data_IF_280348511280
#
_entry.id   IF_280348511280
#
_cell.length_a   1.000
_cell.length_b   1.000
_cell.length_c   1.000
_cell.angle_alpha   90.00
_cell.angle_beta   90.00
_cell.angle_gamma   90.00
#
_symmetry.space_group_name_H-M   'P 1'
#
loop_
_entity.id
_entity.type
_entity.pdbx_description
1 polymer ?
#
# COMPACT_ATOMS: atom_id res chain seq x y z
N UNK A 1 -9.11 11.16 19.37
CA UNK A 1 -8.21 10.25 19.12
C UNK A 1 -7.70 11.69 18.08
N UNK A 2 -6.23 11.61 18.21
CA UNK A 2 -5.48 12.27 17.53
C UNK A 2 -5.36 12.75 15.94
N UNK A 3 -5.91 13.17 15.00
CA UNK A 3 -5.26 13.17 13.68
C UNK A 3 -4.89 14.10 12.83
N UNK A 4 -3.79 14.23 12.72
CA UNK A 4 -3.20 15.22 11.64
C UNK A 4 -2.88 14.79 10.03
N UNK A 5 -2.99 15.95 9.14
CA UNK A 5 -2.38 15.15 8.08
C UNK A 5 -1.48 16.38 7.00
N UNK A 6 -0.95 16.46 6.32
CA UNK A 6 0.15 17.59 5.77
C UNK A 6 0.99 16.60 4.52
N UNK A 7 1.41 17.38 3.83
CA UNK A 7 2.26 17.30 2.74
C UNK A 7 4.00 16.99 3.15
N UNK A 8 4.72 16.25 2.91
CA UNK A 8 6.38 16.52 3.01
C UNK A 8 6.85 16.37 1.88
N UNK A 9 7.50 17.16 1.51
CA UNK A 9 8.68 17.42 0.15
C UNK A 9 10.15 16.43 0.43
N UNK A 10 10.18 15.65 -0.19
CA UNK A 10 11.50 14.76 0.09
C UNK A 10 11.74 14.67 -1.83
N UNK A 11 13.11 14.17 -1.60
CA UNK A 11 13.84 14.07 -3.16
C UNK A 11 13.21 14.63 -4.42
N UNK A 12 12.27 16.23 -4.27
CA UNK A 12 11.64 16.67 -5.39
C UNK A 12 10.46 16.23 -5.48
N UNK A 13 9.48 15.44 -4.73
CA UNK A 13 8.49 14.99 -4.67
C UNK A 13 7.45 15.31 -3.14
N UNK A 14 5.81 15.26 -3.96
CA UNK A 14 4.93 15.51 -2.96
C UNK A 14 4.60 14.63 -2.14
N UNK A 15 4.69 14.15 -0.93
CA UNK A 15 4.10 12.78 -0.39
C UNK A 15 3.30 13.13 0.85
N UNK A 16 2.10 12.70 0.77
CA UNK A 16 1.02 12.99 1.43
C UNK A 16 1.36 11.95 2.81
N UNK A 17 0.88 12.51 4.30
CA UNK A 17 1.33 11.83 5.11
C UNK A 17 0.29 12.37 6.31
N UNK A 18 -0.19 11.04 7.07
CA UNK A 18 -1.31 11.28 7.70
C UNK A 18 -0.65 10.47 9.23
N UNK A 19 -1.23 11.36 10.03
CA UNK A 19 -0.65 10.71 11.55
C UNK A 19 -1.76 10.59 12.52
N UNK A 20 -2.08 9.36 12.96
CA UNK A 20 -3.11 8.94 14.16
C UNK A 20 -3.23 8.75 15.10
N UNK A 21 -3.32 8.95 15.85
CA UNK A 21 -3.00 9.01 17.93
C UNK A 21 -1.98 9.75 18.54
N UNK A 22 -1.07 9.15 19.74
CA UNK A 22 0.20 9.81 20.38
C UNK A 22 0.92 8.94 20.77
N UNK A 23 1.91 9.01 20.83
CA UNK A 23 3.07 8.29 21.26
C UNK A 23 3.92 7.90 20.28
N UNK A 24 5.10 6.89 20.85
CA UNK A 24 6.26 6.40 20.23
C UNK A 24 5.49 6.05 18.58
N UNK A 25 6.06 6.75 17.26
CA UNK A 25 5.81 6.15 15.93
C UNK A 25 6.32 5.13 15.25
N UNK A 26 5.34 4.67 14.82
CA UNK A 26 5.03 3.34 13.85
C UNK A 26 4.69 3.94 12.59
N UNK A 27 5.54 3.56 11.36
CA UNK A 27 5.28 4.26 10.16
C UNK A 27 4.46 2.72 9.36
N UNK A 28 3.41 2.92 8.89
CA UNK A 28 2.04 2.06 7.93
C UNK A 28 2.88 2.16 6.57
N UNK A 29 2.94 1.02 6.01
CA UNK A 29 3.25 1.28 4.25
C UNK A 29 2.36 0.29 4.09
N UNK A 30 1.49 0.90 2.76
CA UNK A 30 0.48 0.66 2.11
C UNK A 30 0.27 -0.53 1.13
N UNK A 31 -0.12 -1.31 1.09
CA UNK A 31 0.05 -2.35 -0.72
C UNK A 31 -0.34 -1.33 -1.68
N UNK A 32 0.11 -1.88 -2.87
CA UNK A 32 0.29 -1.83 -4.01
C UNK A 32 1.52 -2.12 -5.32
N UNK A 33 2.00 -1.68 -5.51
CA UNK A 33 2.50 -0.69 -5.59
C UNK A 33 1.26 0.44 -6.37
N UNK A 34 1.69 2.05 -6.25
CA UNK A 34 0.26 3.13 -6.77
C UNK A 34 -1.03 2.77 -5.98
N UNK A 35 -1.16 2.65 -5.01
CA UNK A 35 -2.49 2.79 -4.05
C UNK A 35 -2.26 3.61 -3.51
N UNK A 36 -3.26 3.93 -1.92
CA UNK A 36 -3.30 5.05 -1.04
C UNK A 36 -2.92 4.12 0.15
N UNK A 37 -2.97 4.52 1.29
CA UNK A 37 -3.42 4.51 2.75
C UNK A 37 -4.63 3.90 3.06
N UNK A 38 -5.73 4.47 2.38
CA UNK A 38 -6.92 5.21 3.17
C UNK A 38 -8.04 3.65 3.58
N UNK A 39 -7.66 2.96 2.78
CA UNK A 39 -8.06 1.23 2.77
C UNK A 39 -7.53 0.33 4.22
N UNK A 40 -6.56 0.81 4.49
CA UNK A 40 -5.78 0.46 5.86
C UNK A 40 -6.32 0.56 6.96
N UNK A 41 -7.33 1.78 7.08
CA UNK A 41 -7.20 2.73 8.01
C UNK A 41 -8.07 2.01 9.44
N UNK A 42 -9.91 1.40 8.72
CA UNK A 42 -10.45 0.96 9.47
C UNK A 42 -10.45 -0.57 9.69
N UNK A 43 -8.97 -0.66 10.03
CA UNK A 43 -8.30 -1.68 10.62
C UNK A 43 -7.07 -1.62 11.54
N UNK A 44 -6.12 -0.62 10.98
CA UNK A 44 -5.09 0.35 11.08
C UNK A 44 -5.42 0.62 12.16
N UNK A 45 -6.29 1.71 12.46
CA UNK A 45 -7.07 3.28 13.53
C UNK A 45 -7.14 2.28 14.70
N UNK A 46 -7.40 1.33 14.90
CA UNK A 46 -7.62 0.24 16.32
C UNK A 46 -6.01 0.43 16.96
N UNK A 47 -4.72 0.08 16.20
CA UNK A 47 -4.04 0.58 16.82
C UNK A 47 -3.19 0.98 17.42
N UNK A 48 -3.56 2.33 16.98
CA UNK A 48 -3.42 3.69 17.23
C UNK A 48 -3.46 3.88 19.22
N UNK A 49 -3.89 3.25 19.92
CA UNK A 49 -3.72 3.83 21.47
C UNK A 49 -2.45 3.36 21.55
N UNK A 50 -1.91 4.60 22.63
CA UNK A 50 -0.55 4.06 23.34
C UNK A 50 0.62 4.66 21.46
N UNK A 51 0.33 4.97 20.88
CA UNK A 51 0.83 5.06 19.60
C UNK A 51 1.21 6.20 18.58
N UNK A 52 1.87 6.60 17.54
CA UNK A 52 1.57 7.19 16.69
C UNK A 52 1.81 6.80 15.04
N UNK A 53 0.98 6.40 14.50
CA UNK A 53 0.78 5.60 13.53
C UNK A 53 0.73 6.74 11.99
N UNK A 54 2.13 6.63 11.85
CA UNK A 54 2.74 7.44 10.50
C UNK A 54 2.01 6.82 9.30
N UNK A 55 1.37 7.62 8.22
CA UNK A 55 0.54 6.45 6.73
C UNK A 55 1.34 7.47 6.06
N UNK A 56 2.24 7.48 4.84
CA UNK A 56 1.95 8.01 3.78
C UNK A 56 1.61 7.33 2.63
N UNK A 57 1.26 8.13 1.31
CA UNK A 57 0.86 7.29 0.03
C UNK A 57 2.08 7.71 -1.04
N UNK A 58 2.49 6.38 -1.08
CA UNK A 58 4.30 6.46 -1.58
C UNK A 58 3.88 7.01 -2.83
N UNK A 59 5.23 7.67 -3.47
CA UNK A 59 5.09 8.26 -4.71
C UNK A 59 4.68 7.39 -6.04
N UNK A 60 3.51 7.91 -6.51
CA UNK A 60 3.05 7.63 -7.53
C UNK A 60 1.56 6.92 -7.14
N UNK A 61 1.30 7.21 -6.36
CA UNK A 61 0.11 6.40 -5.39
C UNK A 61 -0.87 7.69 -4.67
N UNK A 62 -1.68 7.58 -4.79
CA UNK A 62 -3.32 8.22 -4.04
C UNK A 62 -2.98 10.03 -4.21
N UNK A 63 -2.78 10.37 -3.39
CA UNK A 63 -2.45 11.66 -3.00
C UNK A 63 -0.86 12.62 -3.25
N UNK A 64 -0.37 11.42 -3.53
CA UNK A 64 1.25 11.43 -4.32
C UNK A 64 1.49 11.72 -5.43
N UNK A 65 1.05 12.27 -6.02
CA UNK A 65 0.84 12.19 -7.92
C UNK A 65 2.70 12.41 -8.25
N UNK A 66 2.83 11.81 -9.29
CA UNK A 66 3.98 12.68 -9.56
C UNK A 66 3.63 12.42 -11.28
N UNK A 67 5.00 13.59 -12.28
CA UNK A 67 4.61 13.54 -13.38
C UNK A 67 5.13 11.90 -14.00
N UNK A 68 4.73 11.38 -15.19
CA UNK A 68 4.60 10.41 -15.72
C UNK A 68 6.51 10.02 -15.99
N UNK A 69 7.23 10.45 -15.99
CA UNK A 69 8.64 10.99 -16.27
C UNK A 69 9.50 10.64 -14.95
N UNK A 70 8.78 11.24 -14.15
CA UNK A 70 9.95 10.77 -12.81
C UNK A 70 9.48 9.01 -12.10
N UNK A 71 10.74 8.71 -11.79
CA UNK A 71 10.41 7.09 -11.21
C UNK A 71 10.18 6.83 -10.39
N UNK A 72 9.17 5.99 -10.20
CA UNK A 72 8.54 5.45 -9.15
C UNK A 72 8.43 3.62 -8.59
N UNK A 73 10.01 3.41 -9.06
CA UNK A 73 10.56 2.10 -8.79
C UNK A 73 10.74 1.43 -7.18
N UNK A 74 11.60 0.49 -6.86
CA UNK A 74 11.24 0.33 -5.52
C UNK A 74 12.45 1.21 -4.84
N UNK A 75 13.67 1.56 -5.29
CA UNK A 75 14.79 2.07 -5.24
C UNK A 75 14.13 3.85 -4.58
N UNK A 76 13.51 3.76 -5.36
CA UNK A 76 13.10 5.60 -5.53
C UNK A 76 12.04 5.10 -3.75
N UNK A 77 11.68 4.16 -3.50
CA UNK A 77 10.60 4.06 -2.52
C UNK A 77 11.32 3.99 -1.20
N UNK A 78 12.02 3.16 -1.27
CA UNK A 78 13.42 3.15 -0.08
C UNK A 78 13.57 4.12 0.13
N UNK A 79 14.25 4.79 -0.79
CA UNK A 79 15.08 5.99 -0.41
C UNK A 79 14.31 7.58 -0.01
N UNK A 80 12.84 7.67 -0.35
CA UNK A 80 12.05 8.57 0.03
C UNK A 80 11.62 8.15 1.45
N UNK A 81 11.42 6.64 1.90
CA UNK A 81 11.28 6.39 3.58
C UNK A 81 12.48 6.44 4.10
N UNK A 82 13.68 6.52 3.81
CA UNK A 82 14.89 7.17 4.45
C UNK A 82 14.91 8.84 4.39
N UNK A 83 14.57 9.30 3.42
CA UNK A 83 14.16 10.74 3.62
C UNK A 83 13.53 11.32 4.26
N UNK A 84 12.11 10.75 4.27
CA UNK A 84 10.80 11.30 5.47
C UNK A 84 11.37 10.49 6.94
N UNK A 85 12.55 9.40 7.02
CA UNK A 85 12.54 9.55 8.69
C UNK A 85 14.02 10.36 9.18
N UNK A 86 14.72 10.64 7.98
CA UNK A 86 15.22 11.91 8.62
C UNK A 86 14.52 13.30 9.18
N UNK A 87 13.38 13.37 8.21
CA UNK A 87 12.73 14.57 8.03
C UNK A 87 11.75 14.57 9.40
N UNK A 88 11.44 13.58 9.83
CA UNK A 88 11.33 13.01 11.57
C UNK A 88 11.52 12.91 12.35
N UNK A 89 13.12 12.82 11.92
CA UNK A 89 13.79 13.33 13.17
C UNK A 89 14.25 12.12 14.07
N UNK A 90 14.23 10.68 13.51
CA UNK A 90 13.88 9.21 13.71
C UNK A 90 15.14 8.54 13.56
N UNK A 91 15.84 8.03 14.31
CA UNK A 91 16.85 7.47 14.11
C UNK A 91 16.85 5.76 13.88
N UNK A 92 15.60 5.46 14.05
CA UNK A 92 15.61 4.21 13.70
C UNK A 92 13.96 4.09 13.72
N UNK A 93 13.55 3.44 12.61
CA UNK A 93 11.46 3.13 12.34
C UNK A 93 11.43 1.83 12.83
N UNK A 94 9.91 2.25 13.29
CA UNK A 94 9.56 0.73 13.53
C UNK A 94 8.24 0.92 12.70
N UNK A 95 8.41 -0.37 11.43
CA UNK A 95 7.71 -0.35 10.29
C UNK A 95 6.44 -1.65 10.63
N UNK A 96 5.37 -1.14 10.08
CA UNK A 96 4.14 -2.04 10.09
C UNK A 96 3.83 -2.25 8.48
N UNK A 97 4.32 -3.10 7.86
CA UNK A 97 3.95 -3.17 6.06
C UNK A 97 3.31 -3.78 5.51
N UNK A 98 2.13 -3.96 4.66
CA UNK A 98 1.34 -4.27 4.52
C UNK A 98 1.45 -5.22 2.80
N UNK A 99 1.54 -5.88 2.36
CA UNK A 99 1.38 -6.23 0.82
C UNK A 99 2.61 -6.22 0.38
N UNK A 100 2.39 -5.04 -0.62
CA UNK A 100 3.78 -4.58 -1.52
C UNK A 100 4.56 -3.47 -0.22
N UNK A 101 3.80 -3.00 0.65
CA UNK A 101 4.79 -2.15 1.90
C UNK A 101 5.12 -3.15 2.80
N UNK A 102 4.84 -4.39 3.11
CA UNK A 102 5.37 -5.49 3.51
C UNK A 102 7.12 -5.90 2.80
N UNK A 103 6.78 -6.03 1.69
CA UNK A 103 7.76 -5.69 0.75
C UNK A 103 8.64 -4.79 0.53
N UNK A 104 8.68 -3.97 0.54
CA UNK A 104 9.24 -2.75 0.63
C UNK A 104 9.85 -2.40 2.30
N UNK A 105 9.07 -2.62 3.28
CA UNK A 105 9.74 -2.83 4.77
C UNK A 105 11.21 -3.68 4.31
N UNK A 106 11.09 -4.90 4.45
CA UNK A 106 12.24 -5.63 3.79
C UNK A 106 13.36 -5.13 2.82
N UNK A 107 13.18 -4.56 1.51
CA UNK A 107 13.84 -3.67 1.20
C UNK A 107 14.40 -2.74 2.12
N UNK A 108 13.81 -1.65 2.19
CA UNK A 108 14.00 -0.87 3.06
C UNK A 108 15.26 -1.36 4.49
N UNK A 109 14.83 -2.47 5.25
CA UNK A 109 15.85 -3.04 6.32
C UNK A 109 16.98 -4.12 5.49
N UNK A 110 16.94 -4.29 4.21
CA UNK A 110 18.42 -4.73 3.83
C UNK A 110 19.11 -3.62 3.50
N UNK A 111 18.55 -2.43 3.00
CA UNK A 111 19.25 -1.50 2.31
C UNK A 111 19.83 -0.37 3.18
N UNK A 112 19.42 -0.60 4.99
CA UNK A 112 19.43 0.86 5.81
C UNK A 112 19.56 -0.43 7.25
N UNK A 113 19.92 -1.60 7.46
CA UNK A 113 19.47 -2.30 8.40
C UNK A 113 19.99 -1.42 9.89
N UNK A 114 20.79 -0.51 10.11
CA UNK A 114 21.10 -0.05 11.56
C UNK A 114 19.58 0.80 11.14
N UNK A 115 18.72 1.16 10.32
CA UNK A 115 17.62 2.57 10.38
C UNK A 115 16.13 1.55 11.03
N UNK A 116 15.82 0.21 11.27
CA UNK A 116 15.32 -0.37 11.70
C UNK A 116 15.40 -0.79 12.88
N UNK A 117 14.30 -0.35 13.65
CA UNK A 117 13.90 -0.91 15.35
C UNK A 117 13.19 -2.15 15.02
N UNK A 118 12.09 -2.42 14.52
CA UNK A 118 11.37 -3.83 14.26
C UNK A 118 10.39 -3.09 12.79
N UNK A 119 10.50 -4.44 12.77
CA UNK A 119 9.65 -4.99 11.22
C UNK A 119 8.19 -5.69 11.17
N UNK A 120 7.00 -5.26 11.31
CA UNK A 120 5.72 -6.00 11.33
C UNK A 120 5.29 -6.32 9.56
N UNK A 121 5.43 -7.80 9.55
CA UNK A 121 4.79 -7.63 8.05
C UNK A 121 3.36 -8.58 7.65
N UNK A 122 2.67 -7.60 7.28
CA UNK A 122 1.12 -8.52 7.40
C UNK A 122 1.02 -9.19 6.01
N UNK A 123 0.63 -9.81 5.60
CA UNK A 123 0.63 -10.69 4.28
C UNK A 123 1.35 -10.03 3.10
N UNK A 124 2.65 -10.05 3.26
CA UNK A 124 3.96 -9.48 2.12
C UNK A 124 3.58 -9.73 1.13
N UNK A 125 3.89 -9.11 -0.30
CA UNK A 125 4.25 -9.69 -1.21
C UNK A 125 5.45 -10.76 -1.33
N UNK A 126 5.41 -11.61 -2.29
CA UNK A 126 6.20 -12.12 -2.40
C UNK A 126 8.00 -11.91 -2.51
N UNK A 127 9.05 -12.24 -1.69
CA UNK A 127 10.31 -11.55 -1.96
C UNK A 127 10.82 -12.04 -2.96
N UNK A 128 10.28 -13.41 -3.65
CA UNK A 128 11.80 -14.00 -4.38
C UNK A 128 10.71 -14.43 -5.46
N UNK A 129 11.21 -15.00 -6.72
CA UNK A 129 10.61 -14.87 -8.24
C UNK A 129 9.89 -16.60 -8.03
N UNK A 130 10.15 -17.47 -7.38
CA UNK A 130 10.06 -18.13 -7.09
C UNK A 130 8.35 -18.69 -6.70
N UNK A 131 8.51 -17.95 -5.77
CA UNK A 131 7.37 -17.77 -4.43
C UNK A 131 6.36 -16.53 -5.24
N UNK A 132 6.73 -15.62 -5.77
CA UNK A 132 6.14 -14.89 -6.84
C UNK A 132 5.37 -15.57 -8.29
N UNK A 133 6.13 -16.26 -8.78
CA UNK A 133 5.54 -16.96 -9.79
C UNK A 133 4.13 -18.46 -9.20
N UNK A 134 4.63 -18.84 -8.22
CA UNK A 134 3.81 -19.40 -7.80
C UNK A 134 2.45 -19.04 -7.37
N UNK A 135 2.69 -18.04 -6.67
CA UNK A 135 1.14 -16.92 -5.96
C UNK A 135 0.47 -16.81 -7.48
N UNK A 136 1.42 -15.96 -8.41
CA UNK A 136 0.70 -15.35 -9.98
C UNK A 136 0.45 -16.64 -10.19
N UNK A 137 0.34 -18.09 -10.70
CA UNK A 137 0.22 -19.45 -11.04
C UNK A 137 -1.73 -19.28 -9.82
N UNK A 138 -1.28 -19.61 -9.16
CA UNK A 138 -2.60 -19.83 -7.75
C UNK A 138 -3.34 -18.64 -8.35
N UNK A 139 -2.81 -17.06 -8.33
CA UNK A 139 -4.08 -16.35 -8.33
C UNK A 139 -4.77 -16.38 -9.90
N UNK A 140 -3.93 -16.71 -10.65
CA UNK A 140 -4.87 -16.68 -12.05
C UNK A 140 -5.18 -17.91 -11.85
N UNK A 141 -5.05 -18.88 -11.58
CA UNK A 141 -5.86 -20.34 -11.40
C UNK A 141 -7.64 -19.96 -10.49
N UNK A 142 -7.40 -19.30 -9.76
CA UNK A 142 -8.38 -18.87 -8.71
C UNK A 142 -9.74 -18.01 -9.58
N UNK A 143 -8.54 -16.46 -10.15
CA UNK A 143 -9.68 -16.16 -11.08
C UNK A 143 -10.66 -16.82 -12.35
N UNK A 144 -10.14 -18.17 -12.14
CA UNK A 144 -10.65 -18.84 -13.27
C UNK A 144 -11.67 -19.40 -12.79
N UNK A 145 -11.33 -20.31 -11.87
CA UNK A 145 -12.20 -21.27 -10.82
C UNK A 145 -13.53 -20.73 -10.36
N UNK A 146 -13.51 -19.15 -10.28
CA UNK A 146 -14.54 -18.65 -9.28
C UNK A 146 -16.09 -18.11 -9.94
N UNK A 147 -16.02 -18.25 -11.20
CA UNK A 147 -17.00 -17.59 -11.96
C UNK A 147 -16.82 -16.17 -12.45
N UNK A 148 -15.63 -15.22 -11.92
CA UNK A 148 -15.45 -14.17 -11.76
C UNK A 148 -15.46 -13.35 -13.18
N UNK A 149 -14.48 -14.39 -14.12
CA UNK A 149 -15.01 -14.30 -15.67
C UNK A 149 -16.22 -13.45 -16.11
N UNK A 150 -17.02 -14.49 -15.86
CA UNK A 150 -18.52 -14.33 -16.71
C UNK A 150 -19.45 -13.37 -15.62
N UNK A 151 -18.90 -13.06 -14.69
CA UNK A 151 -19.36 -11.15 -13.75
C UNK A 151 -18.98 -10.55 -14.34
N UNK A 152 -17.48 -10.54 -14.92
CA UNK A 152 -16.43 -9.41 -15.69
C UNK A 152 -16.82 -9.37 -16.74
N UNK A 153 -17.29 -10.25 -17.58
CA UNK A 153 -18.47 -10.06 -18.83
C UNK A 153 -19.96 -9.34 -18.40
N UNK A 154 -20.56 -9.89 -17.71
CA UNK A 154 -21.95 -9.21 -17.42
C UNK A 154 -21.47 -7.83 -17.46
N UNK A 155 -20.81 -7.46 -16.60
CA UNK A 155 -19.97 -6.18 -15.94
C UNK A 155 -19.83 -4.95 -16.87
N UNK A 156 -19.26 -5.70 -17.80
CA UNK A 156 -19.21 -4.94 -19.10
C UNK A 156 -20.19 -4.79 -20.33
N UNK A 157 -21.12 -5.83 -20.12
CA UNK A 157 -22.42 -5.41 -20.98
C UNK A 157 -23.13 -4.75 -20.33
N UNK A 158 -23.51 -4.99 -19.53
CA UNK A 158 -24.66 -3.87 -18.19
C UNK A 158 -24.64 -2.71 -18.66
N UNK A 159 -24.27 -1.84 -19.06
CA UNK A 159 -24.81 -0.36 -19.10
C UNK A 159 -24.16 0.52 -18.00
N UNK A 160 -24.11 0.44 -17.00
CA UNK A 160 -23.22 0.77 -15.22
C UNK A 160 -22.34 1.62 -16.00
N UNK A 161 -21.34 1.70 -16.76
CA UNK A 161 -20.17 2.45 -17.18
C UNK A 161 -20.85 3.68 -17.29
N UNK A 162 -21.77 3.51 -18.81
CA UNK A 162 -22.43 5.15 -18.94
C UNK A 162 -23.40 5.51 -18.21
N UNK A 163 -24.27 4.63 -16.99
CA UNK A 163 -25.37 5.15 -16.31
C UNK A 163 -25.16 5.63 -14.66
N UNK A 164 -23.61 4.84 -14.05
CA UNK A 164 -23.07 4.84 -13.03
C UNK A 164 -21.42 4.50 -13.15
N UNK A 165 -20.52 5.31 -13.46
CA UNK A 165 -19.78 5.24 -13.72
C UNK A 165 -18.69 4.85 -12.18
N UNK A 166 -19.10 5.68 -11.18
CA UNK A 166 -18.81 5.40 -10.14
C UNK A 166 -18.58 3.88 -9.01
N UNK A 167 -20.09 3.46 -9.10
CA UNK A 167 -20.61 2.32 -9.00
C UNK A 167 -19.67 1.03 -10.17
N UNK A 168 -19.68 1.30 -11.53
CA UNK A 168 -19.02 0.63 -12.52
C UNK A 168 -17.54 0.09 -11.81
N UNK A 169 -16.72 1.47 -11.60
CA UNK A 169 -15.70 1.49 -11.09
C UNK A 169 -14.99 0.95 -9.91
N UNK A 170 -15.93 0.66 -9.20
CA UNK A 170 -16.03 -0.29 -7.56
C UNK A 170 -16.16 -1.58 -7.66
N UNK A 171 -17.28 -2.06 -8.58
CA UNK A 171 -17.40 -3.35 -9.08
C UNK A 171 -16.34 -3.84 -9.84
N UNK A 172 -15.37 -3.23 -10.79
CA UNK A 172 -14.18 -3.89 -11.35
C UNK A 172 -13.15 -3.96 -9.87
N UNK A 173 -13.08 -2.50 -9.32
CA UNK A 173 -11.87 -3.06 -8.34
C UNK A 173 -12.14 -4.55 -7.06
N UNK A 174 -13.72 -4.61 -6.77
CA UNK A 174 -14.00 -5.72 -6.42
C UNK A 174 -13.57 -7.46 -7.16
N UNK A 175 -13.93 -7.10 -8.88
CA UNK A 175 -14.23 -8.07 -9.17
C UNK A 175 -12.70 -8.70 -9.51
N UNK A 176 -11.20 -7.65 -9.59
CA UNK A 176 -9.75 -7.48 -9.38
C UNK A 176 -9.10 -8.30 -8.52
N UNK A 177 -9.88 -7.62 -7.16
CA UNK A 177 -9.40 -8.29 -5.82
C UNK A 177 -9.88 -9.95 -5.87
N UNK A 178 -10.77 -9.77 -5.73
CA UNK A 178 -12.07 -11.11 -5.42
C UNK A 178 -10.94 -12.30 -5.25
N UNK A 179 -9.85 -12.66 -6.18
CA UNK A 179 -9.46 -13.75 -5.91
C UNK A 179 -8.39 -14.17 -4.75
N UNK A 180 -8.09 -12.93 -4.16
CA UNK A 180 -7.26 -12.93 -2.97
C UNK A 180 -8.25 -13.42 -1.64
N UNK A 181 -9.87 -13.51 -1.97
CA UNK A 181 -10.54 -13.83 -0.72
C UNK A 181 -10.70 -15.89 -0.75
N UNK A 182 -10.94 -15.99 0.28
CA UNK A 182 -11.58 -17.83 0.37
C UNK A 182 -12.59 -17.84 -0.21
N UNK A 183 -13.78 -16.93 -0.58
CA UNK A 183 -15.02 -16.51 -0.59
C UNK A 183 -15.50 -15.24 -1.42
N UNK A 184 -15.23 -15.41 -2.52
CA UNK A 184 -14.93 -14.16 -3.20
C UNK A 184 -16.69 -13.52 -4.25
#
# INVERSE_FOLDING_TARGET
MRIDSTTRHVRGVALFERRIGEGPPTVVLHGGPGAHHDYLLPGFDSLAPGRTLIFYDQRGGGRSPVPREVPVGWREQVEDLEALRSLWGLEQLTIAGYSWGGLLGLLYATEHPDRVARLALVSHAPVWREARAEFEARFAERNLASGLQEERKRLRGSGLRETDPEAYRRRVFELSVAAYFCDP
#
